data_IF_813655666051
#
_entry.id   IF_813655666051
#
_cell.length_a   1.000
_cell.length_b   1.000
_cell.length_c   1.000
_cell.angle_alpha   90.00
_cell.angle_beta   90.00
_cell.angle_gamma   90.00
#
_symmetry.space_group_name_H-M   'P 1'
#
loop_
_entity.id
_entity.type
_entity.pdbx_description
1 polymer ?
#
# COMPACT_ATOMS: atom_id res chain seq x y z
N UNK A 1 25.23 14.11 17.27
CA UNK A 1 23.83 13.33 17.82
C UNK A 1 23.00 13.97 16.79
N UNK A 2 22.65 13.80 15.58
CA UNK A 2 22.29 14.52 14.66
C UNK A 2 20.23 14.01 14.98
N UNK A 3 19.33 14.79 15.21
CA UNK A 3 18.20 14.45 15.55
C UNK A 3 17.63 14.16 13.93
N UNK A 4 17.34 12.82 12.85
CA UNK A 4 16.89 12.64 12.01
C UNK A 4 15.15 12.36 12.60
N UNK A 5 14.34 13.70 12.14
CA UNK A 5 13.53 14.41 11.94
C UNK A 5 12.83 13.13 10.58
N UNK A 6 12.23 11.60 11.46
CA UNK A 6 11.33 11.25 10.60
C UNK A 6 10.40 11.79 10.34
N UNK A 7 10.04 12.29 8.67
CA UNK A 7 9.40 12.70 8.31
C UNK A 7 8.39 11.70 7.70
N UNK A 8 6.84 11.62 8.26
CA UNK A 8 6.16 10.56 8.03
C UNK A 8 5.30 10.94 6.76
N UNK A 9 5.76 10.78 5.53
CA UNK A 9 4.85 11.12 4.51
C UNK A 9 3.58 9.91 4.85
N UNK A 10 2.45 10.82 4.99
CA UNK A 10 1.14 9.98 5.29
C UNK A 10 0.72 10.16 3.43
N UNK A 11 0.82 9.40 2.93
CA UNK A 11 0.69 8.59 1.36
C UNK A 11 -0.97 8.57 1.31
N UNK A 12 -1.33 10.10 0.80
CA UNK A 12 -3.30 10.49 1.18
C UNK A 12 -3.66 9.68 -0.70
N UNK A 13 -3.38 8.46 -0.74
CA UNK A 13 -3.85 8.30 -1.94
C UNK A 13 -5.27 8.59 -2.13
N UNK A 14 -5.97 9.89 -2.47
CA UNK A 14 -6.72 10.08 -3.39
C UNK A 14 -7.58 9.25 -4.23
N UNK A 15 -7.88 8.11 -3.95
CA UNK A 15 -9.32 7.56 -4.33
C UNK A 15 -9.96 8.34 -5.02
N UNK A 16 -10.35 8.86 -6.26
CA UNK A 16 -11.31 9.63 -6.61
C UNK A 16 -11.88 8.65 -7.15
N UNK A 17 -13.52 8.20 -6.52
CA UNK A 17 -14.52 7.27 -6.20
C UNK A 17 -15.00 6.78 -7.65
N UNK A 18 -15.38 5.71 -7.42
CA UNK A 18 -16.97 5.52 -8.40
C UNK A 18 -16.67 5.50 -9.81
N UNK A 19 -16.47 4.05 -10.91
CA UNK A 19 -16.52 4.04 -12.07
C UNK A 19 -16.08 2.88 -12.42
N UNK A 20 -16.95 1.89 -13.09
CA UNK A 20 -16.76 0.68 -13.31
C UNK A 20 -14.89 0.92 -13.95
N UNK A 21 -14.37 -0.24 -13.81
CA UNK A 21 -13.06 -0.42 -13.86
C UNK A 21 -12.88 -0.25 -15.72
N UNK A 22 -12.78 0.42 -16.84
CA UNK A 22 -12.85 0.25 -17.59
C UNK A 22 -11.72 2.06 -18.20
N UNK A 23 -10.83 2.18 -17.62
CA UNK A 23 -10.46 3.42 -18.04
C UNK A 23 -8.75 3.43 -17.75
N UNK A 24 -8.15 2.82 -17.92
CA UNK A 24 -6.67 3.06 -18.40
C UNK A 24 -5.52 2.69 -19.09
N UNK A 25 -5.61 3.51 -20.56
CA UNK A 25 -4.55 3.51 -21.07
C UNK A 25 -4.10 4.47 -21.55
N UNK A 26 -4.13 5.53 -20.85
CA UNK A 26 -3.54 6.86 -21.68
C UNK A 26 -2.54 6.75 -20.13
N UNK A 27 -1.16 7.61 -20.64
CA UNK A 27 -0.10 7.45 -19.31
C UNK A 27 -0.29 8.57 -18.55
N UNK A 28 -0.29 8.65 -17.54
CA UNK A 28 -0.17 9.51 -16.44
C UNK A 28 0.17 10.66 -17.09
N UNK A 29 -0.53 12.16 -16.79
CA UNK A 29 -0.29 13.06 -17.71
C UNK A 29 1.14 14.03 -16.90
N UNK A 30 1.46 13.39 -15.81
CA UNK A 30 2.65 13.92 -15.06
C UNK A 30 3.89 12.71 -14.80
N UNK A 31 4.39 11.99 -15.73
CA UNK A 31 4.58 10.58 -15.50
C UNK A 31 6.46 10.96 -14.65
N UNK A 32 6.74 9.98 -13.60
CA UNK A 32 8.32 10.28 -13.68
C UNK A 32 9.24 9.59 -14.89
N UNK A 33 10.23 9.94 -14.65
CA UNK A 33 11.75 9.59 -15.91
C UNK A 33 11.47 7.68 -15.09
N UNK A 34 12.09 7.79 -16.76
CA UNK A 34 12.69 5.85 -16.65
C UNK A 34 13.92 5.98 -15.85
N UNK A 35 14.35 6.64 -15.31
CA UNK A 35 15.55 6.19 -14.27
C UNK A 35 14.59 6.25 -12.70
N UNK A 36 13.29 6.96 -12.50
CA UNK A 36 12.84 6.85 -11.15
C UNK A 36 12.63 5.46 -11.41
N UNK A 37 11.89 4.82 -12.63
CA UNK A 37 10.82 3.54 -13.21
C UNK A 37 11.62 2.57 -12.68
N UNK A 38 13.16 3.24 -13.61
CA UNK A 38 14.12 1.93 -13.23
C UNK A 38 14.90 1.65 -11.98
N UNK A 39 14.69 2.73 -10.86
CA UNK A 39 14.99 2.52 -9.60
C UNK A 39 14.05 1.66 -8.69
N UNK A 40 12.96 1.94 -9.17
CA UNK A 40 11.90 1.26 -8.02
C UNK A 40 11.75 -0.37 -8.88
N UNK A 41 12.10 -0.81 -10.17
CA UNK A 41 12.71 -1.83 -10.53
C UNK A 41 13.91 -2.60 -9.85
N UNK A 42 14.64 -2.36 -10.10
CA UNK A 42 15.99 -2.89 -9.43
C UNK A 42 15.77 -2.96 -7.61
N UNK A 43 15.58 -1.64 -7.20
CA UNK A 43 14.88 -1.79 -5.61
C UNK A 43 14.54 -3.07 -5.51
N UNK A 44 13.21 -3.08 -6.30
CA UNK A 44 12.53 -4.38 -5.97
C UNK A 44 13.05 -5.63 -6.21
N UNK A 45 13.22 -5.64 -7.46
CA UNK A 45 14.57 -6.96 -7.55
C UNK A 45 15.58 -7.47 -6.80
N UNK A 46 16.24 -6.07 -6.86
CA UNK A 46 17.03 -6.73 -5.51
C UNK A 46 17.03 -7.28 -3.84
N UNK A 47 16.19 -6.79 -3.76
CA UNK A 47 15.48 -7.03 -2.11
C UNK A 47 14.32 -7.39 -1.89
N UNK A 48 13.35 -7.05 -2.76
CA UNK A 48 11.83 -8.03 -2.05
C UNK A 48 11.70 -9.79 -3.31
N UNK A 49 12.52 -9.66 -4.24
CA UNK A 49 12.32 -10.94 -5.27
C UNK A 49 12.96 -12.08 -4.42
N UNK A 50 12.52 -13.18 -4.31
CA UNK A 50 13.76 -14.25 -3.50
C UNK A 50 13.44 -14.09 -1.91
N UNK A 51 13.22 -13.25 -1.05
CA UNK A 51 12.50 -13.10 0.15
C UNK A 51 11.74 -14.05 0.88
N UNK A 52 12.26 -14.94 1.02
CA UNK A 52 11.41 -16.47 2.00
C UNK A 52 10.31 -15.73 3.15
N UNK A 53 11.13 -14.84 3.44
CA UNK A 53 10.62 -14.28 4.66
C UNK A 53 9.07 -13.39 4.64
N UNK A 54 9.37 -12.44 4.12
CA UNK A 54 7.97 -11.69 2.68
C UNK A 54 7.12 -12.59 2.27
N UNK A 55 7.84 -13.50 1.46
CA UNK A 55 7.03 -14.36 0.86
C UNK A 55 6.22 -15.31 1.83
N UNK A 56 6.42 -15.77 2.74
CA UNK A 56 5.98 -16.57 3.94
C UNK A 56 4.69 -15.73 4.27
N UNK A 57 4.76 -14.21 4.35
CA UNK A 57 4.13 -13.46 5.24
C UNK A 57 2.94 -12.88 4.00
N UNK A 58 3.25 -12.64 2.68
CA UNK A 58 1.99 -12.71 1.94
C UNK A 58 1.40 -13.94 1.53
N UNK A 59 1.76 -15.09 2.02
CA UNK A 59 1.36 -16.31 1.36
C UNK A 59 -0.03 -16.46 2.51
N UNK A 60 0.36 -16.06 3.83
CA UNK A 60 0.17 -16.00 5.23
C UNK A 60 -1.35 -15.50 5.06
N UNK A 61 -1.15 -14.16 4.48
CA UNK A 61 -2.37 -13.11 4.31
C UNK A 61 -3.24 -13.78 3.59
N UNK A 62 -2.47 -13.97 2.22
CA UNK A 62 -3.07 -14.14 0.79
C UNK A 62 -4.21 -15.69 1.57
N UNK A 63 -4.02 -16.46 2.26
CA UNK A 63 -4.61 -17.68 2.98
C UNK A 63 -5.84 -17.42 3.75
N UNK A 64 -5.54 -16.13 4.78
CA UNK A 64 -6.49 -15.37 5.81
C UNK A 64 -7.92 -14.54 4.96
N UNK A 65 -7.33 -13.95 3.85
CA UNK A 65 -8.42 -13.37 2.96
C UNK A 65 -8.83 -14.01 1.94
N UNK A 66 -8.69 -15.44 1.81
CA UNK A 66 -9.23 -16.20 -0.15
C UNK A 66 -11.05 -16.21 0.24
N UNK A 67 -11.04 -15.76 1.78
CA UNK A 67 -12.72 -16.56 1.99
C UNK A 67 -13.44 -15.06 2.18
N UNK A 68 -12.98 -14.08 2.10
CA UNK A 68 -13.86 -12.88 2.18
C UNK A 68 -14.82 -12.29 1.06
N UNK A 69 -15.54 -12.07 1.27
CA UNK A 69 -16.80 -11.85 0.53
C UNK A 69 -16.87 -10.34 0.54
N UNK A 70 -17.86 -9.41 -0.08
CA UNK A 70 -18.24 -8.39 -0.16
C UNK A 70 -18.30 -7.65 0.91
N UNK A 71 -18.71 -8.30 2.02
CA UNK A 71 -19.56 -7.42 2.99
C UNK A 71 -18.31 -7.92 4.24
N UNK A 72 -17.50 -8.49 3.99
CA UNK A 72 -16.21 -8.32 4.89
C UNK A 72 -14.85 -7.53 4.44
N UNK A 73 -15.12 -7.55 3.11
CA UNK A 73 -14.00 -6.50 2.91
C UNK A 73 -14.31 -5.36 3.44
N UNK A 74 -15.51 -4.62 3.10
CA UNK A 74 -16.15 -3.75 3.32
C UNK A 74 -15.88 -2.96 5.04
N UNK A 75 -15.86 -4.10 5.73
CA UNK A 75 -15.80 -3.92 7.15
C UNK A 75 -14.49 -4.05 7.42
N UNK A 76 -13.57 -4.50 6.95
CA UNK A 76 -12.17 -4.81 7.42
C UNK A 76 -11.81 -3.18 6.96
N UNK A 77 -12.15 -2.75 5.85
CA UNK A 77 -11.19 -1.79 5.44
C UNK A 77 -11.97 -0.60 5.60
N UNK A 78 -12.94 -0.53 6.41
CA UNK A 78 -14.17 0.42 6.84
C UNK A 78 -13.79 0.80 8.35
N UNK A 79 -13.35 -0.26 9.01
CA UNK A 79 -12.59 -0.54 10.15
C UNK A 79 -11.10 0.40 10.72
N UNK A 80 -10.69 -0.01 9.22
CA UNK A 80 -9.01 0.74 9.21
C UNK A 80 -9.47 1.89 8.97
N UNK A 81 -9.87 2.38 8.20
CA UNK A 81 -9.99 3.76 7.25
C UNK A 81 -10.41 4.98 8.79
N UNK A 82 -11.38 4.98 9.30
CA UNK A 82 -12.38 5.09 10.93
C UNK A 82 -11.25 5.05 12.01
N UNK A 83 -10.57 4.20 11.79
CA UNK A 83 -9.31 4.01 13.05
C UNK A 83 -8.28 4.83 12.71
N UNK A 84 -7.74 4.78 10.93
CA UNK A 84 -6.56 5.98 10.84
C UNK A 84 -7.09 7.74 11.16
N UNK A 85 -8.02 7.90 10.45
CA UNK A 85 -8.60 9.16 9.92
C UNK A 85 -9.58 9.83 10.86
N UNK A 86 -10.28 8.61 11.28
CA UNK A 86 -11.52 9.24 12.60
C UNK A 86 -12.61 9.39 11.48
N UNK A 87 -13.67 9.00 12.41
CA UNK A 87 -14.76 8.80 12.35
C UNK A 87 -15.79 10.03 11.77
N UNK A 88 -15.08 11.55 11.55
CA UNK A 88 -15.43 12.82 11.02
C UNK A 88 -15.46 12.58 9.23
N UNK A 89 -14.08 12.34 9.17
CA UNK A 89 -13.64 12.28 7.86
C UNK A 89 -13.52 11.31 6.91
N UNK A 90 -14.20 9.81 7.90
CA UNK A 90 -14.41 8.77 6.77
C UNK A 90 -16.24 8.46 7.27
N UNK A 91 -16.70 9.61 7.32
CA UNK A 91 -18.70 9.30 7.43
C UNK A 91 -19.08 8.01 6.58
N UNK A 92 -18.44 8.09 5.57
CA UNK A 92 -18.75 6.90 4.21
C UNK A 92 -18.56 5.43 5.20
N UNK A 93 -17.25 5.48 5.92
CA UNK A 93 -16.96 4.10 6.09
C UNK A 93 -17.65 3.76 7.11
N UNK A 94 -17.82 4.72 8.66
CA UNK A 94 -18.87 4.86 9.71
C UNK A 94 -20.15 4.58 9.02
N UNK A 95 -20.86 4.80 8.13
CA UNK A 95 -22.34 4.42 7.44
C UNK A 95 -22.32 2.99 7.39
N UNK A 96 -21.19 2.43 6.57
CA UNK A 96 -21.13 1.10 5.55
C UNK A 96 -20.94 0.60 6.98
N UNK A 97 -19.80 0.53 8.19
CA UNK A 97 -19.76 -0.51 9.41
C UNK A 97 -21.23 -0.42 10.18
N UNK A 98 -21.74 0.70 10.17
CA UNK A 98 -23.34 0.51 10.68
C UNK A 98 -24.41 -0.35 9.86
N UNK A 99 -24.57 -0.55 8.23
CA UNK A 99 -25.11 -1.62 8.03
C UNK A 99 -24.75 -3.09 8.02
N UNK A 100 -23.42 -2.83 7.70
CA UNK A 100 -22.88 -4.35 7.71
C UNK A 100 -22.77 -4.81 8.35
N UNK A 101 -22.72 -4.65 9.77
CA UNK A 101 -21.95 -4.65 11.19
C UNK A 101 -22.57 -4.14 12.73
N UNK A 102 -23.93 -3.90 12.59
CA UNK A 102 -24.56 -3.12 13.02
C UNK A 102 -24.51 -3.21 14.38
N UNK A 103 -24.21 -4.57 14.95
CA UNK A 103 -24.28 -5.62 16.29
C UNK A 103 -23.32 -5.02 17.34
N UNK A 104 -22.01 -4.14 16.38
CA UNK A 104 -21.23 -3.55 17.31
C UNK A 104 -21.38 -2.35 17.30
N UNK A 105 -20.37 -1.69 18.28
CA UNK A 105 -20.44 0.04 18.40
C UNK A 105 -19.22 0.74 17.71
N UNK A 106 -19.16 2.13 16.97
CA UNK A 106 -18.24 2.59 16.20
C UNK A 106 -16.93 2.49 16.82
N UNK A 107 -17.55 2.74 18.35
CA UNK A 107 -15.91 2.43 19.03
C UNK A 107 -15.04 1.15 19.11
N UNK A 108 -16.32 0.08 19.12
CA UNK A 108 -15.23 -1.24 18.96
C UNK A 108 -14.82 -1.31 17.60
N UNK A 109 -15.67 -0.92 16.59
CA UNK A 109 -15.10 -0.95 15.05
C UNK A 109 -13.34 -0.27 14.70
N UNK A 110 -13.71 0.86 15.90
CA UNK A 110 -12.44 1.34 15.57
C UNK A 110 -11.15 1.09 15.94
N UNK A 111 -11.88 0.54 17.55
CA UNK A 111 -10.50 -0.73 18.35
C UNK A 111 -10.27 -1.60 17.23
N UNK A 112 -11.07 -2.29 16.43
CA UNK A 112 -10.51 -3.15 15.50
C UNK A 112 -10.25 -2.88 14.52
N UNK A 113 -10.15 -1.75 13.79
CA UNK A 113 -9.17 -0.78 13.00
C UNK A 113 -7.53 -0.50 13.41
N UNK A 114 -7.51 -0.10 14.85
CA UNK A 114 -6.18 0.08 15.21
C UNK A 114 -5.25 -1.18 15.46
N UNK A 115 -5.77 -2.30 15.71
CA UNK A 115 -5.50 -4.37 15.64
C UNK A 115 -4.88 -4.13 14.65
N UNK A 116 -6.10 -3.92 13.19
CA UNK A 116 -5.13 -4.52 11.95
C UNK A 116 -4.27 -3.49 11.17
N UNK A 117 -4.37 -1.89 11.68
CA UNK A 117 -3.23 -1.07 11.71
C UNK A 117 -1.85 -1.07 12.01
N UNK A 118 -2.45 -1.72 13.51
CA UNK A 118 -0.83 -2.87 14.14
C UNK A 118 -0.55 -3.82 13.96
N UNK A 119 -1.36 -4.73 13.43
CA UNK A 119 -0.76 -6.01 12.50
C UNK A 119 -0.05 -5.75 11.58
N UNK A 120 -0.57 -4.87 10.50
CA UNK A 120 0.13 -4.43 9.37
C UNK A 120 1.82 -3.32 9.34
N UNK A 121 1.66 -2.91 10.54
CA UNK A 121 2.70 -2.04 10.22
C UNK A 121 3.84 -2.13 11.38
N UNK A 122 3.44 -2.90 12.98
CA UNK A 122 4.33 -3.70 13.33
C UNK A 122 5.14 -5.08 13.26
N UNK A 123 4.59 -5.98 12.61
CA UNK A 123 4.82 -7.38 12.19
C UNK A 123 6.51 -7.10 11.40
N UNK A 124 7.10 -8.33 11.56
CA UNK A 124 8.71 -8.21 10.66
C UNK A 124 9.03 -7.88 9.42
N UNK A 125 7.95 -7.90 8.86
CA UNK A 125 8.04 -7.70 7.43
C UNK A 125 8.42 -6.39 7.22
N UNK A 126 7.21 -5.67 7.97
CA UNK A 126 7.27 -3.98 8.04
C UNK A 126 8.47 -3.27 8.67
N UNK A 127 8.77 -4.13 9.50
CA UNK A 127 10.22 -4.07 10.42
C UNK A 127 11.37 -3.12 9.20
N UNK A 128 11.24 -4.95 8.68
CA UNK A 128 12.46 -5.10 7.49
C UNK A 128 12.55 -4.41 6.45
N UNK A 129 10.96 -3.52 5.81
CA UNK A 129 11.29 -2.77 4.77
C UNK A 129 11.31 -1.48 5.50
N UNK A 130 11.14 -1.14 6.67
CA UNK A 130 11.92 -0.16 6.99
C UNK A 130 12.93 0.28 7.12
N UNK A 131 14.00 -0.69 7.77
CA UNK A 131 15.39 -1.02 7.47
C UNK A 131 15.56 -0.70 5.59
N UNK A 132 15.50 -1.17 4.74
CA UNK A 132 15.26 -1.49 3.83
C UNK A 132 14.96 0.30 3.30
N UNK A 133 14.03 1.10 3.50
CA UNK A 133 13.94 2.20 3.18
C UNK A 133 14.67 3.14 3.45
N UNK A 134 15.24 2.80 4.71
CA UNK A 134 16.44 4.00 5.58
C UNK A 134 17.58 3.94 4.65
N UNK A 135 17.93 2.17 3.81
CA UNK A 135 18.94 1.86 4.02
C UNK A 135 19.29 2.42 2.21
N UNK A 136 18.36 2.90 1.36
CA UNK A 136 17.93 3.05 0.44
C UNK A 136 19.08 3.83 -0.10
N UNK A 137 19.75 3.89 -1.21
CA UNK A 137 20.52 5.05 -1.78
C UNK A 137 20.17 5.63 -3.48
N UNK A 138 20.25 6.62 -3.37
CA UNK A 138 20.42 7.88 -2.89
C UNK A 138 19.91 7.45 -1.34
N UNK A 139 19.97 8.30 -0.19
CA UNK A 139 19.73 8.55 0.94
C UNK A 139 18.49 9.16 1.17
N UNK A 140 17.15 8.66 1.54
CA UNK A 140 15.68 9.35 0.64
C UNK A 140 15.12 8.68 -0.58
N UNK A 141 15.81 8.36 -1.02
CA UNK A 141 15.44 8.20 -2.58
C UNK A 141 13.82 7.61 -2.24
N UNK A 142 13.66 6.18 -1.85
CA UNK A 142 12.73 5.81 -1.10
C UNK A 142 11.76 6.74 -0.34
N UNK A 143 10.97 6.81 -0.91
CA UNK A 143 9.91 7.47 0.72
C UNK A 143 8.91 6.68 1.57
N UNK A 144 8.48 5.67 0.84
CA UNK A 144 7.27 4.87 1.16
C UNK A 144 8.05 3.02 0.42
N UNK A 145 7.67 2.19 1.25
CA UNK A 145 7.05 1.06 0.73
C UNK A 145 5.63 0.29 0.86
N UNK A 146 4.84 -0.30 0.64
CA UNK A 146 4.06 -1.19 0.82
C UNK A 146 3.55 -2.07 -0.06
N UNK A 147 3.37 -3.95 0.89
CA UNK A 147 3.03 -4.61 0.03
C UNK A 147 2.08 -5.16 0.29
N UNK A 148 1.06 -6.05 -0.67
CA UNK A 148 -0.15 -6.08 -0.58
C UNK A 148 -0.41 -7.93 -0.97
N UNK A 149 -1.02 -8.41 -0.37
CA UNK A 149 -1.31 -9.72 -0.99
C UNK A 149 -1.80 -10.49 -2.09
N UNK A 150 -2.41 -11.73 -2.34
CA UNK A 150 -2.88 -12.23 -3.36
C UNK A 150 -4.42 -11.80 -3.77
N UNK A 151 -5.46 -11.08 -2.81
CA UNK A 151 -6.08 -10.67 -2.75
C UNK A 151 -6.18 -8.75 -2.54
N UNK A 152 -4.98 -8.18 -2.80
CA UNK A 152 -4.99 -6.98 -1.94
C UNK A 152 -5.47 -6.58 -0.80
N UNK A 153 -5.29 -7.10 -0.33
CA UNK A 153 -4.58 -6.52 1.32
C UNK A 153 -3.30 -6.28 2.08
N UNK A 154 -3.05 -5.17 2.58
CA UNK A 154 -1.44 -4.85 3.27
C UNK A 154 -1.25 -5.83 3.94
N UNK A 155 0.08 -6.05 3.97
CA UNK A 155 0.81 -7.23 4.35
C UNK A 155 1.99 -6.40 5.67
N UNK A 156 2.63 -5.45 4.74
CA UNK A 156 3.49 -5.20 5.22
C UNK A 156 3.75 -4.02 4.80
N UNK A 157 4.05 -2.24 5.79
CA UNK A 157 4.23 -1.28 5.10
C UNK A 157 5.18 -0.33 5.91
N UNK A 158 5.99 0.48 5.25
CA UNK A 158 6.75 1.61 6.00
C UNK A 158 6.36 2.66 6.55
N UNK A 159 5.31 3.58 5.84
CA UNK A 159 4.29 4.33 5.74
C UNK A 159 2.84 3.72 6.21
N UNK A 160 2.19 4.35 6.23
CA UNK A 160 0.50 3.57 6.37
C UNK A 160 0.10 3.59 4.99
N UNK A 161 -1.05 3.43 4.43
CA UNK A 161 -2.34 3.96 3.65
C UNK A 161 -3.81 4.51 4.16
N UNK A 162 -4.63 5.34 3.38
CA UNK A 162 -5.79 5.40 3.84
C UNK A 162 -6.32 4.25 3.70
N UNK A 163 -6.39 3.20 2.84
CA UNK A 163 -7.23 1.88 3.05
C UNK A 163 -6.29 0.98 3.70
N UNK A 164 -6.91 -0.34 3.89
CA UNK A 164 -6.38 -1.65 4.25
C UNK A 164 -6.49 -2.76 3.04
N UNK A 165 -8.01 -2.57 2.28
CA UNK A 165 -7.82 -2.99 1.17
C UNK A 165 -7.20 -1.70 -0.24
N UNK A 166 -7.06 -2.92 -1.43
CA UNK A 166 -5.86 -2.37 -2.26
C UNK A 166 -6.39 -3.09 -3.37
N UNK A 167 -7.28 -4.07 -3.32
CA UNK A 167 -7.87 -5.07 -4.59
C UNK A 167 -8.77 -4.16 -5.71
N UNK A 168 -9.41 -3.11 -5.47
CA UNK A 168 -9.76 -1.99 -6.13
C UNK A 168 -9.03 -0.86 -6.85
N UNK A 169 -7.72 -1.16 -5.89
CA UNK A 169 -6.62 0.12 -7.36
C UNK A 169 -6.03 -0.38 -7.97
N UNK A 170 -5.69 0.30 -8.88
CA UNK A 170 -4.75 0.35 -10.00
C UNK A 170 -3.45 -0.52 -9.92
N UNK A 171 -2.75 -0.28 -8.60
CA UNK A 171 -1.61 -0.86 -7.84
C UNK A 171 -1.61 -1.63 -8.06
N UNK A 172 -2.78 -2.93 -6.96
CA UNK A 172 -3.25 -4.05 -7.50
C UNK A 172 -3.55 -4.84 -8.59
N UNK A 173 -4.52 -4.23 -9.62
CA UNK A 173 -5.16 -4.30 -10.53
C UNK A 173 -4.34 -5.06 -11.49
N UNK A 174 -3.87 -3.77 -11.58
CA UNK A 174 -2.78 -3.72 -12.97
C UNK A 174 -1.74 -4.80 -13.15
N UNK A 175 -1.31 -4.95 -11.69
CA UNK A 175 0.61 -5.38 -11.01
C UNK A 175 0.54 -6.92 -10.86
N UNK A 176 -0.09 -7.03 -9.67
CA UNK A 176 -0.56 -8.76 -9.48
C UNK A 176 -1.81 -9.15 -10.03
N UNK A 177 -2.84 -8.87 -10.76
CA UNK A 177 -3.78 -9.32 -11.70
C UNK A 177 -3.67 -9.68 -13.14
N UNK A 178 -3.10 -7.98 -13.56
CA UNK A 178 -2.30 -8.92 -14.72
C UNK A 178 -0.80 -9.06 -15.28
N UNK A 179 0.12 -9.12 -14.35
CA UNK A 179 1.54 -9.00 -14.10
C UNK A 179 2.20 -8.01 -14.91
N UNK A 180 1.50 -6.70 -14.65
CA UNK A 180 2.41 -5.25 -15.54
C UNK A 180 2.97 -4.71 -13.95
N UNK A 181 3.48 -3.56 -14.85
CA UNK A 181 4.03 -2.43 -13.71
C UNK A 181 2.80 -1.33 -14.09
N UNK A 182 2.08 -0.82 -12.76
CA UNK A 182 1.76 0.63 -12.71
C UNK A 182 2.70 1.77 -12.43
N UNK A 183 1.97 2.89 -12.93
CA UNK A 183 3.31 4.11 -13.13
C UNK A 183 2.35 5.26 -12.23
N UNK A 184 2.28 5.94 -11.28
CA UNK A 184 1.30 6.88 -10.49
C UNK A 184 2.33 8.17 -11.45
N UNK A 185 1.48 9.00 -11.20
CA UNK A 185 1.91 10.80 -11.36
C UNK A 185 2.83 11.22 -10.51
N UNK A 186 3.78 12.27 -10.75
CA UNK A 186 4.26 12.64 -9.52
C UNK A 186 3.55 13.51 -8.92
N UNK A 187 3.63 13.40 -7.43
CA UNK A 187 2.71 14.09 -6.43
C UNK A 187 3.80 14.54 -5.35
N UNK A 188 2.93 15.96 -5.11
CA UNK A 188 4.34 16.93 -3.83
C UNK A 188 3.52 16.79 -2.91
N UNK A 189 4.21 16.81 -1.55
CA UNK A 189 3.28 16.14 -0.26
C UNK A 189 4.34 17.27 0.27
N UNK A 190 4.39 17.74 1.17
CA UNK A 190 5.00 17.55 2.61
C UNK A 190 6.67 18.78 2.08
N UNK A 191 6.25 19.22 0.56
CA UNK A 191 7.67 19.65 -0.01
C UNK A 191 8.75 18.50 -0.78
N UNK A 192 8.19 17.48 -0.64
CA UNK A 192 8.89 15.94 -1.55
C UNK A 192 7.88 15.63 -2.42
N UNK A 193 8.89 16.00 -3.78
CA UNK A 193 8.41 15.08 -5.28
C UNK A 193 8.35 13.94 -5.59
N UNK A 194 7.56 13.37 -5.07
CA UNK A 194 7.40 11.68 -5.45
C UNK A 194 6.24 10.59 -6.25
N UNK A 195 6.89 9.65 -6.92
CA UNK A 195 5.99 8.77 -8.04
C UNK A 195 5.89 7.29 -7.20
N UNK A 196 4.30 7.25 -7.45
CA UNK A 196 4.39 5.73 -7.01
C UNK A 196 4.69 5.23 -7.72
N UNK A 197 4.82 3.90 -7.79
CA UNK A 197 5.51 2.38 -8.95
C UNK A 197 5.09 1.22 -8.24
N UNK A 198 4.23 0.29 -9.02
CA UNK A 198 3.55 -0.76 -8.05
C UNK A 198 3.93 -2.08 -9.49
N UNK A 199 4.91 -2.93 -8.91
CA UNK A 199 5.44 -4.16 -8.67
C UNK A 199 4.90 -5.23 -8.95
N UNK A 200 4.44 -6.39 -9.26
CA UNK A 200 4.15 -7.93 -9.17
C UNK A 200 5.44 -8.44 -7.84
N UNK A 201 5.05 -9.16 -7.15
CA UNK A 201 6.12 -9.92 -5.93
C UNK A 201 5.76 -11.23 -6.77
N UNK A 202 6.74 -12.01 -7.04
CA UNK A 202 6.81 -13.14 -7.74
C UNK A 202 7.70 -14.15 -6.64
N UNK A 203 6.92 -15.22 -6.76
CA UNK A 203 7.63 -16.56 -6.29
C UNK A 203 8.15 -17.68 -7.06
N UNK A 204 8.74 -17.78 -7.62
CA UNK A 204 9.24 -18.29 -9.04
C UNK A 204 8.70 -17.50 -10.27
N UNK A 205 8.00 -18.18 -10.94
CA UNK A 205 7.32 -17.72 -12.36
C UNK A 205 5.41 -17.12 -11.58
N UNK A 206 5.18 -17.65 -10.37
CA UNK A 206 3.74 -17.02 -9.80
C UNK A 206 3.24 -15.82 -9.43
N UNK A 207 3.08 -15.02 -9.51
CA UNK A 207 2.52 -14.11 -8.54
C UNK A 207 1.97 -13.97 -7.50
N UNK A 208 2.65 -13.76 -6.21
CA UNK A 208 1.85 -14.23 -4.79
C UNK A 208 1.56 -12.77 -4.25
N UNK A 209 1.79 -11.38 -4.87
CA UNK A 209 1.42 -10.17 -3.99
C UNK A 209 1.50 -9.26 -5.15
N UNK A 210 1.85 -7.91 -4.95
CA UNK A 210 1.82 -6.36 -5.18
C UNK A 210 2.92 -5.85 -4.42
N UNK A 211 4.24 -5.03 -4.78
CA UNK A 211 4.50 -4.18 -3.86
C UNK A 211 4.52 -2.77 -4.51
N UNK A 212 3.90 -1.43 -3.48
CA UNK A 212 4.51 -0.23 -4.18
C UNK A 212 5.39 0.66 -3.76
N UNK A 213 6.10 1.14 -4.36
CA UNK A 213 7.39 1.61 -4.38
C UNK A 213 7.12 3.53 -4.45
N UNK A 214 7.15 4.38 -3.06
CA UNK A 214 7.37 5.65 -3.35
C UNK A 214 8.50 5.74 -3.91
N UNK A 215 8.95 6.93 -4.50
CA UNK A 215 10.55 7.12 -4.78
C UNK A 215 10.43 8.96 -5.30
N UNK A 216 11.53 9.34 -4.57
CA UNK A 216 11.66 11.07 -4.41
C UNK A 216 12.26 10.97 -5.82
N UNK A 217 11.75 11.86 -6.92
CA UNK A 217 12.15 12.11 -8.23
C UNK A 217 13.31 13.14 -8.15
N UNK A 218 13.25 13.81 -7.33
CA UNK A 218 14.62 14.44 -6.88
C UNK A 218 16.36 13.90 -6.89
N UNK A 219 16.08 13.06 -6.31
CA UNK A 219 16.50 12.10 -5.62
C UNK A 219 17.03 11.32 -6.74
N UNK A 220 16.54 10.53 -7.26
CA UNK A 220 17.09 9.84 -8.49
C UNK A 220 16.98 10.93 -10.04
N UNK A 221 17.85 10.49 -10.85
CA UNK A 221 18.32 11.20 -11.99
C UNK A 221 18.43 10.59 -13.16
#
# INVERSE_FOLDING_TARGET
MGNSKIVTLVALSLALGTGAAVAQDAAPPNPPSDAVVQYAKDFVAANLIGNAELNAAIVASTEKHRRLGYDETNILDGQWRVAKSGVEKEAKAASTLKELAGDKSIEEHVKAGEELIKAARENDASKWLIKLQEGAQPAGAVTEVFVMDGWGWNVAQTGGTSDFYQGDEGKWQKTFALNDIEILDIVEEDGIRYAQISLPIKDGDKNIGAVTVGVDVDKVK
#
